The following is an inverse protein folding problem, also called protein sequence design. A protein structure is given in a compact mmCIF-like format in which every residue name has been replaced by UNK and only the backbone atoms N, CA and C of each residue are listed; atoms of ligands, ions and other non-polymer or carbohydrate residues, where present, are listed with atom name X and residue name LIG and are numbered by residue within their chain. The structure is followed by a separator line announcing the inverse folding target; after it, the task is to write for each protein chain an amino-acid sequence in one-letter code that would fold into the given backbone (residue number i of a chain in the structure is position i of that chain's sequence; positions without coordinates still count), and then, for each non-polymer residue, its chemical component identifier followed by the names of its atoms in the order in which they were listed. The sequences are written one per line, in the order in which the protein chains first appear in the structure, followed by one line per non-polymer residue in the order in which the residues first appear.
data_IF_327886035357
#
_entry.id   IF_327886035357
#
_cell.length_a   1.000
_cell.length_b   1.000
_cell.length_c   1.000
_cell.angle_alpha   90.00
_cell.angle_beta   90.00
_cell.angle_gamma   90.00
#
_symmetry.space_group_name_H-M   'P 1'
#
loop_
_entity.id
_entity.type
_entity.pdbx_description
1 polymer ?
#
# COMPACT_ATOMS: atom_id res chain seq x y z
N UNK A 1 14.19 83.34 67.66
CA UNK A 1 15.02 82.87 66.39
C UNK A 1 13.79 82.68 65.26
N UNK A 2 13.93 83.36 64.26
CA UNK A 2 12.95 83.65 63.51
C UNK A 2 13.16 82.55 62.25
N UNK A 3 12.32 81.74 61.78
CA UNK A 3 12.47 80.82 60.63
C UNK A 3 11.73 81.70 59.76
N UNK A 4 12.81 81.91 58.28
CA UNK A 4 12.19 82.72 57.44
C UNK A 4 11.51 81.85 56.16
N UNK A 5 10.82 82.06 55.78
CA UNK A 5 10.30 80.87 54.40
C UNK A 5 10.22 81.82 53.82
N UNK A 6 11.00 81.36 52.69
CA UNK A 6 11.21 81.75 51.46
C UNK A 6 9.99 81.42 50.07
N UNK A 7 9.43 82.32 49.85
CA UNK A 7 8.09 82.40 49.18
C UNK A 7 8.59 82.07 47.65
N UNK A 8 8.83 80.93 46.92
CA UNK A 8 8.64 81.22 45.29
C UNK A 8 7.82 81.13 44.43
N UNK A 9 8.16 82.65 43.69
CA UNK A 9 7.32 82.70 42.94
C UNK A 9 6.86 81.90 41.73
N UNK A 10 5.97 81.69 41.26
CA UNK A 10 5.29 80.90 40.06
C UNK A 10 5.45 81.62 39.26
N UNK A 11 6.11 81.09 38.19
CA UNK A 11 6.70 81.46 36.65
C UNK A 11 5.14 81.49 35.96
N UNK A 12 5.03 82.37 35.28
CA UNK A 12 3.71 82.20 34.02
C UNK A 12 3.47 81.34 33.15
N UNK A 13 2.30 80.47 33.53
CA UNK A 13 2.19 79.48 32.36
C UNK A 13 2.24 79.62 30.76
N UNK A 14 2.84 78.91 30.03
CA UNK A 14 3.00 79.73 28.79
C UNK A 14 1.90 79.14 28.20
N UNK A 15 2.12 79.65 26.58
CA UNK A 15 0.81 79.52 25.90
C UNK A 15 0.67 77.74 25.49
N UNK A 16 -0.46 78.13 25.30
CA UNK A 16 -1.30 76.77 24.98
C UNK A 16 -0.45 76.12 23.97
N UNK A 17 -0.08 74.81 23.15
CA UNK A 17 0.54 74.30 22.13
C UNK A 17 -1.08 74.28 21.15
N UNK A 18 -0.71 74.67 20.53
CA UNK A 18 -2.13 73.74 19.05
C UNK A 18 -2.48 72.61 18.99
N UNK A 19 -3.42 72.12 19.23
CA UNK A 19 -3.54 70.58 18.84
C UNK A 19 -3.23 70.54 17.67
N UNK A 20 -2.67 69.15 17.44
CA UNK A 20 -2.03 68.61 16.06
C UNK A 20 -3.47 68.47 15.54
N UNK A 21 -3.23 68.37 13.68
CA UNK A 21 -4.10 67.41 12.80
C UNK A 21 -4.48 66.27 13.87
N UNK A 22 -6.03 65.88 12.80
CA UNK A 22 -6.19 64.49 13.48
C UNK A 22 -5.96 63.63 12.54
N UNK A 23 -5.43 62.23 12.63
CA UNK A 23 -4.72 61.36 11.91
C UNK A 23 -5.29 60.73 10.87
N UNK A 24 -4.91 60.50 10.24
CA UNK A 24 -5.49 59.82 8.89
C UNK A 24 -6.54 58.65 9.20
N UNK A 25 -7.47 58.70 8.69
CA UNK A 25 -8.34 57.77 8.58
C UNK A 25 -8.04 56.17 8.54
N UNK A 26 -8.32 54.99 9.12
CA UNK A 26 -7.61 53.47 8.77
C UNK A 26 -7.99 53.00 7.85
N UNK A 27 -6.98 52.43 7.11
CA UNK A 27 -7.94 51.29 6.09
C UNK A 27 -9.12 50.89 5.97
N UNK A 28 -9.86 50.32 5.18
CA UNK A 28 -11.00 49.89 5.26
C UNK A 28 -10.77 48.31 5.63
N UNK A 29 -11.44 47.17 6.28
CA UNK A 29 -11.49 46.21 6.74
C UNK A 29 -11.48 45.57 5.56
N UNK A 30 -10.50 43.98 5.71
CA UNK A 30 -11.02 43.29 4.24
C UNK A 30 -12.59 42.99 4.63
N UNK A 31 -12.09 42.63 3.38
CA UNK A 31 -13.50 42.01 2.11
C UNK A 31 -14.02 40.46 2.95
N UNK A 32 -15.35 40.27 3.87
CA UNK A 32 -15.60 38.95 4.42
C UNK A 32 -15.43 37.50 3.74
N UNK A 33 -15.03 36.42 4.46
CA UNK A 33 -14.84 35.61 3.68
C UNK A 33 -15.89 34.99 2.64
N UNK A 34 -15.81 34.71 0.95
CA UNK A 34 -16.69 34.05 0.70
C UNK A 34 -17.70 33.13 1.61
N UNK A 35 -18.95 33.01 1.01
CA UNK A 35 -19.78 31.97 1.27
C UNK A 35 -19.44 30.43 1.19
N UNK A 36 -19.75 29.70 1.64
CA UNK A 36 -19.38 28.20 1.66
C UNK A 36 -19.97 27.77 0.41
N UNK A 37 -19.14 26.96 -0.83
CA UNK A 37 -20.17 26.73 -2.38
C UNK A 37 -21.39 25.81 -1.76
N UNK A 38 -22.16 25.83 -2.86
CA UNK A 38 -23.33 25.32 -2.96
C UNK A 38 -23.05 23.77 -2.57
N UNK A 39 -24.24 22.90 -2.32
CA UNK A 39 -24.28 21.95 -2.13
C UNK A 39 -24.28 20.62 -3.65
N UNK A 40 -23.28 19.98 -3.39
CA UNK A 40 -22.89 19.15 -5.09
C UNK A 40 -24.94 19.18 -5.68
N UNK A 41 -24.60 18.72 -6.76
CA UNK A 41 -26.28 18.75 -7.24
C UNK A 41 -26.10 17.00 -7.41
N UNK A 42 -27.30 16.27 -7.19
CA UNK A 42 -27.29 14.76 -7.42
C UNK A 42 -26.73 13.75 -8.56
N UNK A 43 -26.31 13.17 -8.08
CA UNK A 43 -25.33 12.19 -8.69
C UNK A 43 -25.90 11.98 -10.21
N UNK A 44 -25.75 12.49 -11.41
CA UNK A 44 -26.59 12.12 -12.82
C UNK A 44 -27.03 10.63 -12.53
N UNK A 45 -28.40 10.30 -13.35
CA UNK A 45 -28.43 9.17 -13.40
C UNK A 45 -27.52 8.11 -14.00
N UNK A 46 -27.65 6.64 -13.80
CA UNK A 46 -26.83 5.83 -13.78
C UNK A 46 -27.26 5.26 -15.56
N UNK A 47 -26.60 5.40 -16.27
CA UNK A 47 -26.12 5.40 -17.99
C UNK A 47 -27.44 4.38 -17.95
N UNK A 48 -28.35 4.29 -18.91
CA UNK A 48 -29.00 2.80 -19.26
C UNK A 48 -28.08 1.76 -19.60
N UNK A 49 -27.74 0.53 -18.92
CA UNK A 49 -27.06 -0.81 -19.41
C UNK A 49 -27.57 -1.06 -21.40
N UNK A 50 -26.68 -0.80 -22.17
CA UNK A 50 -26.79 -1.08 -23.46
C UNK A 50 -27.18 -2.59 -23.68
N UNK A 51 -28.54 -3.06 -24.34
CA UNK A 51 -29.28 -4.11 -24.70
C UNK A 51 -28.45 -5.33 -25.06
N UNK A 52 -27.12 -5.24 -25.27
CA UNK A 52 -26.29 -6.32 -25.75
C UNK A 52 -25.61 -7.07 -24.09
N UNK A 53 -25.32 -6.14 -23.32
CA UNK A 53 -24.75 -6.54 -22.43
C UNK A 53 -25.67 -6.53 -21.40
N UNK A 54 -27.06 -7.59 -21.44
CA UNK A 54 -27.97 -6.98 -20.39
C UNK A 54 -28.78 -9.58 -20.78
N UNK A 55 -28.05 -9.23 -21.58
CA UNK A 55 -28.58 -11.02 -22.20
C UNK A 55 -27.35 -12.07 -21.51
N UNK A 56 -26.22 -12.02 -20.99
CA UNK A 56 -25.30 -12.36 -20.42
C UNK A 56 -24.40 -11.87 -19.06
N UNK A 57 -24.31 -11.02 -18.74
CA UNK A 57 -24.37 -10.73 -17.19
C UNK A 57 -25.72 -10.90 -16.44
N UNK A 58 -25.46 -11.70 -15.45
CA UNK A 58 -26.08 -11.32 -14.41
C UNK A 58 -25.24 -10.72 -12.89
N UNK A 59 -25.43 -9.20 -13.03
CA UNK A 59 -24.76 -8.48 -12.16
C UNK A 59 -25.21 -9.20 -10.57
N UNK A 60 -26.01 -9.19 -10.38
CA UNK A 60 -26.42 -10.24 -8.97
C UNK A 60 -25.88 -11.42 -8.87
N UNK A 61 -24.68 -12.11 -9.99
CA UNK A 61 -24.09 -13.11 -9.95
C UNK A 61 -23.05 -13.06 -8.63
N UNK A 62 -22.24 -11.99 -8.99
CA UNK A 62 -21.69 -10.93 -7.98
C UNK A 62 -21.69 -10.09 -7.30
N UNK A 63 -22.85 -9.25 -7.81
CA UNK A 63 -23.38 -8.12 -6.66
C UNK A 63 -24.17 -8.48 -5.94
N UNK A 64 -24.79 -9.77 -5.39
CA UNK A 64 -25.41 -10.31 -4.24
C UNK A 64 -25.10 -10.21 -2.68
N UNK A 65 -25.92 -10.05 -2.13
CA UNK A 65 -25.49 -10.04 -0.57
C UNK A 65 -25.33 -11.88 -0.15
N UNK A 66 -24.94 -12.63 -0.88
CA UNK A 66 -24.97 -14.12 -1.05
C UNK A 66 -23.69 -14.22 -0.07
N UNK A 67 -23.57 -15.18 0.84
CA UNK A 67 -22.08 -14.93 1.84
C UNK A 67 -20.64 -15.53 1.04
N UNK A 68 -21.14 -15.71 -0.25
CA UNK A 68 -19.49 -16.07 -1.20
C UNK A 68 -19.11 -14.54 -1.23
N UNK A 69 -19.52 -13.37 -1.96
CA UNK A 69 -18.80 -12.62 -2.23
C UNK A 69 -18.76 -11.29 -0.88
N UNK A 70 -19.90 -11.74 -0.06
CA UNK A 70 -19.79 -10.94 1.30
C UNK A 70 -18.52 -11.62 2.06
N UNK A 71 -18.41 -12.98 2.01
CA UNK A 71 -17.24 -13.87 3.18
C UNK A 71 -16.22 -13.05 2.37
N UNK A 72 -16.02 -13.59 1.23
CA UNK A 72 -14.80 -13.01 0.40
C UNK A 72 -14.52 -11.48 1.17
N UNK A 73 -14.96 -10.64 0.85
CA UNK A 73 -14.82 -9.26 1.03
C UNK A 73 -14.56 -9.01 2.29
N UNK A 74 -15.74 -9.65 3.39
CA UNK A 74 -15.15 -9.46 4.60
C UNK A 74 -13.80 -9.90 5.30
N UNK A 75 -13.71 -11.08 4.74
CA UNK A 75 -12.53 -11.87 5.13
C UNK A 75 -11.12 -10.96 4.52
N UNK A 76 -11.26 -10.53 3.15
CA UNK A 76 -10.21 -9.34 2.81
C UNK A 76 -10.38 -8.55 3.91
N UNK A 77 -11.43 -7.57 3.82
CA UNK A 77 -10.98 -6.50 4.47
C UNK A 77 -10.64 -6.56 6.38
N UNK A 78 -10.42 -7.81 6.41
CA UNK A 78 -9.71 -8.01 7.57
C UNK A 78 -8.10 -8.31 7.49
N UNK A 79 -7.94 -8.77 5.82
CA UNK A 79 -6.79 -8.95 5.76
C UNK A 79 -6.01 -7.47 5.65
N UNK A 80 -4.12 -7.25 5.44
CA UNK A 80 -3.31 -7.14 5.35
C UNK A 80 -3.26 -6.10 3.90
N UNK A 81 -3.91 -7.07 3.49
CA UNK A 81 -4.13 -6.46 2.10
C UNK A 81 -5.32 -5.36 1.70
N UNK A 82 -6.55 -5.32 2.56
CA UNK A 82 -7.50 -4.92 2.34
C UNK A 82 -7.26 -3.45 3.88
N UNK A 83 -6.72 -3.58 5.10
CA UNK A 83 -6.31 -3.02 6.07
C UNK A 83 -5.11 -2.32 6.52
N UNK A 84 -3.83 -3.04 5.99
CA UNK A 84 -2.61 -2.22 5.96
C UNK A 84 -2.20 -1.12 5.73
N UNK A 85 -1.27 -0.40 6.40
CA UNK A 85 -1.23 0.76 6.30
C UNK A 85 -0.24 1.02 5.25
N UNK A 86 0.50 -0.01 4.75
CA UNK A 86 1.51 -0.15 3.47
C UNK A 86 0.91 0.74 2.45
N UNK A 87 0.08 0.61 2.19
CA UNK A 87 -0.28 1.39 1.65
C UNK A 87 -0.59 3.07 1.22
N UNK A 88 -0.92 3.48 2.38
CA UNK A 88 -1.04 4.80 2.48
C UNK A 88 0.81 5.76 3.15
N UNK A 89 1.22 4.23 2.95
CA UNK A 89 2.96 4.82 3.68
C UNK A 89 3.71 4.64 2.32
N UNK A 90 3.47 4.01 1.62
CA UNK A 90 3.86 3.94 0.06
C UNK A 90 3.55 4.08 -1.24
N UNK A 91 2.44 3.68 -1.19
CA UNK A 91 1.33 3.29 -2.64
C UNK A 91 1.58 4.52 -3.47
N UNK A 92 1.92 5.57 -2.74
CA UNK A 92 1.84 7.28 -3.65
C UNK A 92 3.36 7.49 -3.59
N UNK A 93 4.34 6.33 -4.24
CA UNK A 93 5.73 6.86 -4.07
C UNK A 93 6.38 6.52 -5.69
N UNK A 94 7.04 7.09 -6.11
CA UNK A 94 7.78 6.26 -7.43
C UNK A 94 8.71 4.99 -7.12
N UNK A 95 8.57 4.29 -7.63
CA UNK A 95 9.43 2.84 -7.42
C UNK A 95 9.48 1.74 -5.86
N UNK A 96 7.63 2.57 -5.25
CA UNK A 96 7.06 1.67 -4.28
C UNK A 96 5.51 1.48 -4.82
N UNK A 97 4.49 2.11 -5.67
CA UNK A 97 3.49 2.09 -6.17
C UNK A 97 3.09 0.58 -6.64
N UNK A 98 3.75 -0.30 -7.59
CA UNK A 98 4.10 -0.84 -8.52
C UNK A 98 3.29 -2.47 -7.54
N UNK A 99 4.05 -2.23 -6.47
CA UNK A 99 3.82 -2.89 -5.36
C UNK A 99 2.74 -2.88 -4.27
N UNK A 100 2.45 -1.32 -3.92
CA UNK A 100 2.22 -0.75 -2.45
C UNK A 100 0.77 -0.39 -2.95
N UNK A 101 0.31 -0.51 -4.09
CA UNK A 101 -1.00 0.09 -4.60
C UNK A 101 -1.86 -0.46 -5.54
N UNK A 102 -2.53 -0.66 -5.36
CA UNK A 102 -3.25 -2.17 -6.31
C UNK A 102 -3.86 -1.20 -7.07
N UNK A 103 -4.22 0.05 -7.93
CA UNK A 103 -4.39 0.68 -8.60
C UNK A 103 -3.16 0.83 -9.83
N UNK A 104 -2.08 1.11 -9.03
CA UNK A 104 -0.82 0.79 -9.80
C UNK A 104 -0.38 -0.78 -9.98
N UNK A 105 -0.59 -1.04 -9.52
CA UNK A 105 -0.42 -2.92 -10.18
C UNK A 105 -1.04 -3.55 -10.60
N UNK A 106 -2.33 -3.10 -10.96
CA UNK A 106 -3.54 -3.47 -12.40
C UNK A 106 -2.45 -2.76 -13.61
N UNK A 107 -2.76 -0.83 -13.30
CA UNK A 107 -1.58 -0.84 -14.57
C UNK A 107 -0.73 -1.03 -14.74
N UNK A 108 0.71 -1.28 -14.23
CA UNK A 108 1.65 -2.36 -14.72
C UNK A 108 1.29 -3.22 -15.14
N UNK A 109 0.47 -4.50 -14.65
CA UNK A 109 0.14 -5.46 -15.33
C UNK A 109 -0.48 -5.19 -16.99
N UNK A 110 -1.41 -4.56 -17.17
CA UNK A 110 -2.33 -3.78 -18.08
C UNK A 110 -1.50 -3.25 -19.07
N UNK A 111 -0.03 -3.13 -19.00
CA UNK A 111 0.70 -2.77 -19.56
C UNK A 111 2.30 -3.19 -20.12
N UNK A 112 2.17 -4.94 -19.42
CA UNK A 112 2.81 -5.79 -19.33
C UNK A 112 4.05 -5.15 -18.92
N UNK A 113 4.24 -4.74 -17.67
CA UNK A 113 5.49 -3.71 -16.82
C UNK A 113 5.60 -4.68 -16.04
N UNK A 114 6.93 -4.79 -15.40
CA UNK A 114 7.35 -5.50 -14.29
C UNK A 114 7.97 -4.64 -12.88
N UNK A 115 7.93 -4.51 -11.71
CA UNK A 115 7.68 -3.47 -10.50
C UNK A 115 8.86 -2.40 -11.16
N UNK A 116 10.26 -2.99 -11.75
CA UNK A 116 11.22 -1.80 -12.28
C UNK A 116 10.98 -1.46 -13.17
N UNK A 117 10.09 -1.57 -14.27
CA UNK A 117 10.29 -1.08 -15.03
C UNK A 117 8.39 0.05 -14.76
N UNK A 118 7.85 0.09 -14.38
CA UNK A 118 6.66 0.17 -14.09
C UNK A 118 6.82 1.54 -14.07
N UNK A 119 6.23 2.94 -15.16
CA UNK A 119 6.63 4.12 -15.17
C UNK A 119 5.06 4.70 -15.34
N UNK A 120 4.15 4.07 -14.94
CA UNK A 120 2.57 4.93 -14.92
C UNK A 120 2.58 5.68 -13.66
N UNK A 121 1.46 5.98 -14.33
CA UNK A 121 1.04 7.58 -13.42
C UNK A 121 1.03 6.64 -11.42
N UNK A 122 1.40 7.31 -10.73
CA UNK A 122 1.41 6.58 -9.53
C UNK A 122 0.30 7.57 -8.09
N UNK A 123 -0.57 8.01 -9.06
CA UNK A 123 -2.40 8.26 -8.78
C UNK A 123 -2.18 8.90 -6.97
N UNK A 124 -3.76 8.52 -6.78
CA UNK A 124 -4.07 7.93 -5.05
C UNK A 124 -3.95 6.86 -4.88
N UNK A 125 -3.31 6.80 -4.11
CA UNK A 125 -2.87 5.09 -3.76
C UNK A 125 -4.15 4.50 -3.28
N UNK A 126 -4.61 3.13 -3.85
CA UNK A 126 -5.41 2.21 -3.24
C UNK A 126 -4.91 1.10 -2.76
N UNK A 127 -5.68 0.34 -1.76
CA UNK A 127 -5.19 -0.74 -1.22
C UNK A 127 -5.37 -2.00 -2.35
N UNK A 128 -4.81 -2.97 -2.29
CA UNK A 128 -4.78 -4.42 -2.65
C UNK A 128 -6.18 -4.71 -2.93
N UNK A 129 -7.23 -4.49 -3.99
CA UNK A 129 -8.37 -5.08 -3.91
C UNK A 129 -8.86 -6.17 -4.83
N UNK A 130 -9.66 -6.41 -4.61
CA UNK A 130 -10.44 -7.35 -5.87
C UNK A 130 -9.44 -7.39 -7.29
N UNK A 131 -9.50 -6.18 -7.97
CA UNK A 131 -9.22 -5.81 -9.22
C UNK A 131 -8.05 -5.84 -9.48
N UNK A 132 -7.12 -5.87 -8.37
CA UNK A 132 -5.65 -5.94 -8.23
C UNK A 132 -5.14 -7.85 -8.50
N UNK A 133 -5.98 -8.72 -7.96
CA UNK A 133 -5.52 -10.11 -8.45
C UNK A 133 -6.75 -10.67 -9.08
N UNK A 134 -7.92 -10.10 -9.77
CA UNK A 134 -8.80 -10.52 -10.61
C UNK A 134 -9.27 -9.48 -11.71
N UNK A 135 -9.42 -10.16 -12.83
CA UNK A 135 -9.67 -9.48 -14.28
C UNK A 135 -11.18 -8.87 -13.82
N UNK A 136 -12.01 -8.45 -13.11
CA UNK A 136 -13.15 -8.14 -12.56
C UNK A 136 -13.01 -6.76 -13.68
N UNK A 137 -14.85 -6.96 -14.21
CA UNK A 137 -15.09 -6.25 -15.25
C UNK A 137 -14.50 -5.79 -16.56
N UNK A 138 -13.57 -7.08 -16.77
CA UNK A 138 -13.10 -7.17 -18.25
C UNK A 138 -13.93 -7.69 -19.14
N UNK A 139 -14.54 -8.93 -18.15
CA UNK A 139 -15.48 -9.86 -19.78
C UNK A 139 -16.64 -9.42 -19.27
N UNK A 140 -17.14 -8.99 -17.87
CA UNK A 140 -18.39 -9.37 -17.46
C UNK A 140 -18.90 -10.84 -17.13
N UNK A 141 -18.82 -11.79 -17.36
CA UNK A 141 -18.62 -13.15 -17.12
C UNK A 141 -17.95 -13.50 -15.99
N UNK A 142 -17.89 -15.00 -15.94
CA UNK A 142 -17.38 -15.84 -14.84
C UNK A 142 -16.13 -15.53 -15.45
N UNK A 143 -15.44 -15.08 -16.06
CA UNK A 143 -13.92 -15.59 -16.84
C UNK A 143 -13.38 -14.39 -16.11
N UNK A 144 -13.76 -13.20 -15.27
CA UNK A 144 -13.67 -12.24 -14.22
C UNK A 144 -13.12 -12.71 -13.03
N UNK A 145 -13.42 -13.85 -13.15
CA UNK A 145 -12.21 -14.52 -11.79
C UNK A 145 -11.10 -14.91 -12.09
N UNK A 146 -10.62 -15.13 -13.42
CA UNK A 146 -9.33 -15.04 -13.56
C UNK A 146 -8.36 -14.29 -12.50
N UNK A 147 -6.91 -15.15 -12.64
CA UNK A 147 -6.24 -13.82 -11.73
C UNK A 147 -5.51 -12.94 -13.21
N UNK A 148 -5.19 -11.39 -12.91
CA UNK A 148 -4.97 -10.37 -13.37
C UNK A 148 -3.48 -10.96 -14.56
N UNK A 149 -2.96 -11.98 -13.58
CA UNK A 149 -1.27 -12.22 -14.49
C UNK A 149 -0.94 -13.52 -13.38
N UNK A 150 -0.46 -15.19 -13.87
CA UNK A 150 0.32 -15.89 -13.52
C UNK A 150 1.40 -16.24 -14.15
N UNK A 151 2.03 -15.42 -15.19
CA UNK A 151 3.60 -15.32 -15.64
C UNK A 151 4.06 -15.53 -14.85
N UNK A 152 5.32 -16.47 -14.75
CA UNK A 152 6.80 -16.46 -14.51
C UNK A 152 7.21 -14.92 -13.90
N UNK A 153 7.50 -14.67 -13.13
CA UNK A 153 8.03 -13.57 -12.62
C UNK A 153 9.63 -13.77 -11.94
N UNK A 154 10.26 -12.68 -12.92
CA UNK A 154 11.74 -12.32 -13.13
C UNK A 154 11.88 -11.38 -11.49
N UNK A 155 12.82 -11.50 -10.95
CA UNK A 155 12.73 -10.90 -9.75
C UNK A 155 13.49 -9.74 -9.82
N UNK A 156 13.07 -8.48 -9.43
CA UNK A 156 13.52 -7.11 -9.67
C UNK A 156 15.12 -7.26 -8.80
N UNK A 157 15.28 -7.97 -8.03
CA UNK A 157 16.67 -7.81 -7.32
C UNK A 157 17.87 -9.07 -7.97
N UNK A 158 17.18 -9.71 -8.93
CA UNK A 158 17.85 -11.38 -9.33
C UNK A 158 17.14 -11.27 -10.66
N UNK A 159 17.93 -10.30 -11.69
CA UNK A 159 17.41 -10.57 -12.87
C UNK A 159 17.22 -12.07 -13.97
N UNK A 160 18.69 -12.54 -12.98
CA UNK A 160 18.57 -14.03 -13.62
C UNK A 160 18.05 -14.72 -13.31
N UNK A 161 17.07 -14.67 -12.29
CA UNK A 161 16.29 -15.75 -11.85
C UNK A 161 14.49 -15.44 -11.81
N UNK A 162 14.05 -15.92 -12.02
CA UNK A 162 12.46 -16.75 -11.94
C UNK A 162 11.81 -17.73 -10.92
N UNK A 163 10.98 -16.69 -10.50
CA UNK A 163 10.08 -17.10 -9.71
C UNK A 163 8.87 -17.98 -10.54
N UNK A 164 8.97 -19.12 -10.45
CA UNK A 164 7.43 -19.80 -11.72
C UNK A 164 6.83 -20.98 -10.66
N UNK A 165 5.74 -20.45 -9.88
CA UNK A 165 5.23 -21.09 -8.78
C UNK A 165 3.67 -20.98 -8.58
N UNK A 166 3.14 -21.39 -10.13
CA UNK A 166 1.61 -21.36 -10.84
C UNK A 166 1.56 -20.18 -10.49
N UNK A 167 -0.08 -20.23 -9.58
CA UNK A 167 -0.96 -18.86 -9.36
C UNK A 167 -0.16 -18.33 -8.63
N UNK A 168 0.76 -18.74 -7.89
CA UNK A 168 1.55 -17.96 -7.01
C UNK A 168 2.71 -17.02 -7.23
N UNK A 169 2.14 -16.87 -8.55
CA UNK A 169 3.42 -15.66 -9.81
C UNK A 169 2.21 -14.68 -9.13
N UNK A 170 1.16 -14.07 -9.29
CA UNK A 170 0.98 -13.31 -8.74
C UNK A 170 0.99 -12.16 -7.53
N UNK A 171 1.20 -13.20 -6.48
CA UNK A 171 1.71 -12.74 -5.25
C UNK A 171 3.35 -12.14 -5.29
N UNK A 172 4.26 -13.21 -5.97
CA UNK A 172 5.52 -13.25 -6.75
C UNK A 172 5.70 -11.56 -6.86
N UNK A 173 5.30 -10.69 -7.31
CA UNK A 173 5.21 -9.62 -8.04
C UNK A 173 5.45 -8.72 -7.46
N UNK A 174 5.00 -9.13 -5.91
CA UNK A 174 5.10 -7.91 -4.44
C UNK A 174 5.79 -8.97 -3.43
N UNK A 175 5.65 -9.75 -3.50
CA UNK A 175 6.23 -10.93 -2.47
C UNK A 175 8.07 -11.34 -2.95
N UNK A 176 8.71 -10.09 -3.12
CA UNK A 176 9.94 -10.84 -3.41
C UNK A 176 10.55 -9.29 -3.43
N UNK A 177 12.44 -9.58 -3.09
CA UNK A 177 13.47 -8.85 -2.71
C UNK A 177 13.68 -7.25 -3.73
N UNK A 178 13.33 -6.20 -2.96
CA UNK A 178 13.44 -5.43 -4.10
C UNK A 178 15.06 -4.88 -4.26
N UNK A 179 15.98 -5.93 -3.19
CA UNK A 179 17.93 -5.25 -3.43
C UNK A 179 18.60 -6.40 -2.88
N UNK A 180 19.64 -6.89 -3.37
CA UNK A 180 20.50 -7.76 -2.88
C UNK A 180 21.12 -7.33 -1.67
N UNK A 181 21.64 -8.33 -1.09
CA UNK A 181 22.45 -8.03 0.35
C UNK A 181 23.65 -7.70 -0.38
N UNK A 182 24.16 -6.64 0.04
CA UNK A 182 25.64 -5.88 -0.45
C UNK A 182 26.57 -7.09 0.17
N UNK A 183 27.27 -7.34 -0.68
CA UNK A 183 29.09 -7.81 -0.39
C UNK A 183 29.04 -7.41 0.92
N UNK A 184 30.27 -8.54 0.96
CA UNK A 184 31.47 -7.83 2.63
C UNK A 184 32.23 -7.44 2.45
N UNK A 185 32.72 -6.28 2.64
CA UNK A 185 34.07 -6.43 2.74
C UNK A 185 35.46 -7.29 3.13
N UNK A 186 36.34 -7.05 3.00
CA UNK A 186 37.62 -7.62 3.16
C UNK A 186 37.73 -8.22 4.23
N UNK A 187 37.11 -7.33 5.60
CA UNK A 187 36.97 -7.77 6.83
C UNK A 187 35.66 -8.96 7.01
N UNK A 188 34.81 -8.95 5.95
CA UNK A 188 33.73 -9.99 6.08
C UNK A 188 33.15 -8.81 6.83
N UNK A 189 33.13 -7.76 6.42
CA UNK A 189 31.69 -6.72 7.66
C UNK A 189 30.71 -6.45 6.23
N UNK A 190 29.40 -6.34 6.49
CA UNK A 190 28.43 -5.60 6.06
C UNK A 190 28.22 -4.29 6.56
N UNK A 191 28.30 -3.18 5.65
CA UNK A 191 27.69 -1.73 5.86
C UNK A 191 26.37 -2.21 6.09
N UNK A 192 25.32 -1.51 7.14
CA UNK A 192 24.13 -1.01 7.29
C UNK A 192 24.09 0.09 7.03
N UNK A 193 23.55 0.89 6.00
CA UNK A 193 23.41 2.38 5.61
C UNK A 193 22.14 3.12 6.28
N UNK A 194 21.11 2.56 6.36
CA UNK A 194 19.79 3.06 6.30
C UNK A 194 18.84 1.77 7.72
N UNK A 195 18.17 2.56 7.53
CA UNK A 195 16.56 1.77 8.77
C UNK A 195 15.95 0.68 7.93
N UNK A 196 16.25 1.50 6.27
CA UNK A 196 15.40 0.04 5.22
C UNK A 196 16.80 -0.48 4.50
N UNK A 197 17.63 -0.73 5.29
CA UNK A 197 19.26 -1.65 4.55
C UNK A 197 18.08 -3.22 4.47
N UNK A 198 18.63 -3.83 3.90
CA UNK A 198 18.01 -5.05 3.26
C UNK A 198 17.06 -5.58 1.99
N UNK A 199 16.73 -6.57 1.94
CA UNK A 199 16.23 -7.28 0.82
C UNK A 199 14.39 -6.51 0.92
N UNK A 200 14.25 -6.05 1.60
CA UNK A 200 13.06 -5.54 1.86
C UNK A 200 11.69 -6.22 2.59
N UNK A 201 10.67 -6.02 3.15
CA UNK A 201 10.16 -6.79 3.75
C UNK A 201 9.16 -7.80 2.88
N UNK A 202 9.33 -8.03 1.90
CA UNK A 202 9.42 -9.26 0.88
C UNK A 202 10.16 -10.17 0.21
N UNK A 203 10.74 -11.03 0.75
CA UNK A 203 11.73 -11.62 0.19
C UNK A 203 11.41 -13.23 0.01
N UNK A 204 10.03 -13.69 0.59
CA UNK A 204 9.08 -14.86 0.01
C UNK A 204 9.95 -15.48 -1.40
N UNK A 205 10.01 -14.96 -2.34
CA UNK A 205 9.82 -15.77 -3.57
C UNK A 205 11.86 -15.61 -3.37
N UNK A 206 12.48 -15.35 -3.07
CA UNK A 206 13.89 -15.27 -3.37
C UNK A 206 14.22 -16.77 -1.62
N UNK A 207 13.17 -16.47 -0.74
CA UNK A 207 13.45 -17.56 -0.05
C UNK A 207 12.84 -19.00 -0.57
N UNK A 208 11.73 -18.74 -1.58
CA UNK A 208 11.46 -20.09 -1.54
C UNK A 208 12.26 -20.83 -2.55
N UNK A 209 12.87 -19.74 -3.26
CA UNK A 209 14.23 -20.14 -4.46
C UNK A 209 15.30 -20.49 -3.86
N UNK A 210 15.41 -20.37 -2.80
CA UNK A 210 17.22 -20.44 -1.71
C UNK A 210 18.12 -19.36 -2.39
N UNK A 211 17.54 -18.67 -2.52
CA UNK A 211 18.86 -17.27 -2.96
C UNK A 211 18.92 -15.98 -2.49
N UNK A 212 19.10 -15.02 -2.30
CA UNK A 212 19.36 -14.02 -1.60
C UNK A 212 20.14 -13.51 -0.73
N UNK A 213 20.32 -14.94 -0.17
CA UNK A 213 21.31 -14.87 1.54
C UNK A 213 22.39 -13.96 1.58
N UNK A 214 22.80 -13.72 3.10
CA UNK A 214 23.86 -12.63 2.91
C UNK A 214 25.07 -13.85 3.24
N UNK A 215 26.13 -13.15 2.80
CA UNK A 215 27.52 -13.62 2.25
C UNK A 215 27.74 -14.93 1.12
N UNK A 216 28.25 -15.71 0.89
CA UNK A 216 28.46 -17.19 -0.13
C UNK A 216 27.59 -18.50 -0.22
N UNK A 217 26.58 -18.42 0.72
CA UNK A 217 25.99 -19.18 1.07
C UNK A 217 25.04 -19.18 -0.28
N UNK A 218 25.36 -20.60 -0.87
CA UNK A 218 24.02 -20.71 -1.66
C UNK A 218 23.06 -21.67 -1.28
N UNK A 219 22.15 -21.71 -1.49
CA UNK A 219 20.88 -22.28 -0.82
C UNK A 219 20.28 -23.37 -2.05
N UNK A 220 19.23 -24.04 -2.05
CA UNK A 220 18.30 -24.33 -3.00
C UNK A 220 16.83 -24.17 -2.87
N UNK A 221 16.44 -24.33 -4.13
CA UNK A 221 14.76 -24.31 -3.84
C UNK A 221 14.50 -25.48 -2.78
N UNK A 222 13.61 -24.52 -1.75
CA UNK A 222 12.98 -25.05 -0.93
C UNK A 222 11.61 -26.45 -1.29
N UNK A 223 11.09 -27.15 -0.19
CA UNK A 223 10.44 -28.17 -0.74
C UNK A 223 9.16 -27.68 -0.79
N UNK A 224 8.52 -26.84 0.01
CA UNK A 224 7.19 -26.20 -0.84
C UNK A 224 7.28 -25.37 -2.03
N UNK A 225 8.62 -25.05 -2.96
CA UNK A 225 8.72 -24.25 -3.84
C UNK A 225 8.17 -25.58 -5.03
N UNK A 226 8.91 -26.98 -4.44
CA UNK A 226 9.42 -27.60 -5.45
C UNK A 226 8.48 -29.15 -5.41
N UNK A 227 7.74 -28.77 -4.65
CA UNK A 227 6.35 -30.20 -4.32
C UNK A 227 4.80 -29.49 -4.30
N UNK A 228 4.92 -28.28 -3.85
CA UNK A 228 3.73 -28.06 -3.99
C UNK A 228 3.02 -27.08 -5.32
N UNK A 229 1.81 -27.76 -5.50
CA UNK A 229 1.63 -26.69 -6.53
C UNK A 229 1.03 -25.38 -6.09
N UNK A 230 0.75 -24.28 -7.44
CA UNK A 230 0.19 -23.01 -6.72
C UNK A 230 1.11 -22.35 -5.28
N UNK A 231 2.07 -22.49 -4.74
CA UNK A 231 2.85 -22.69 -4.15
C UNK A 231 2.09 -21.72 -2.85
N UNK A 232 2.46 -20.02 -2.81
CA UNK A 232 2.19 -19.34 -2.05
C UNK A 232 0.35 -19.60 -1.86
N UNK A 233 -0.44 -19.68 -2.93
CA UNK A 233 -2.01 -19.80 -2.83
C UNK A 233 -2.43 -21.18 -2.12
N UNK A 234 -1.54 -22.38 -2.06
CA UNK A 234 -1.63 -23.16 -1.88
C UNK A 234 -2.00 -23.29 0.02
N UNK A 235 -1.20 -21.92 0.47
CA UNK A 235 -0.93 -22.15 2.10
C UNK A 235 -1.68 -20.96 2.51
N UNK A 236 -1.62 -19.88 1.78
CA UNK A 236 -2.37 -18.59 2.05
C UNK A 236 -4.03 -18.69 1.56
N UNK A 237 -4.51 -19.00 0.93
CA UNK A 237 -5.71 -19.47 0.86
C UNK A 237 -6.10 -20.94 1.24
N UNK A 238 -5.66 -21.55 1.05
CA UNK A 238 -6.32 -22.81 1.32
C UNK A 238 -7.36 -23.82 0.94
N UNK A 239 -7.97 -24.94 1.10
CA UNK A 239 -9.03 -25.50 0.42
C UNK A 239 -10.26 -24.33 0.33
N UNK A 240 -10.60 -23.13 1.38
CA UNK A 240 -11.94 -22.18 1.13
C UNK A 240 -11.82 -20.99 0.81
N UNK A 241 -10.41 -21.01 -0.25
CA UNK A 241 -10.34 -19.85 -0.64
C UNK A 241 -10.06 -18.27 0.02
N UNK A 242 -9.78 -18.32 1.37
CA UNK A 242 -9.80 -17.97 2.49
C UNK A 242 -8.77 -16.31 2.01
N UNK A 243 -9.65 -15.17 2.04
CA UNK A 243 -8.94 -13.82 1.36
C UNK A 243 -8.78 -13.20 2.53
N UNK A 244 -8.58 -13.82 3.74
CA UNK A 244 -7.70 -13.15 4.70
C UNK A 244 -6.18 -13.59 4.63
N UNK A 245 -5.92 -14.40 3.85
CA UNK A 245 -4.35 -14.47 3.68
C UNK A 245 -3.73 -15.03 4.58
N UNK A 246 -4.14 -15.43 5.75
CA UNK A 246 -3.76 -15.65 6.76
C UNK A 246 -3.42 -17.52 6.57
N UNK A 247 -2.11 -18.05 6.62
CA UNK A 247 -2.09 -19.65 6.51
C UNK A 247 -2.62 -19.97 7.49
N UNK A 248 -3.04 -21.56 7.35
CA UNK A 248 -3.78 -22.52 7.76
C UNK A 248 -2.59 -23.54 8.07
N UNK A 249 -2.28 -24.11 9.68
CA UNK A 249 -1.59 -25.29 9.97
C UNK A 249 -1.98 -27.07 9.20
N UNK A 250 -3.18 -26.75 8.88
CA UNK A 250 -3.68 -27.91 8.07
C UNK A 250 -3.12 -28.02 6.60
N UNK A 251 -2.64 -26.91 5.99
CA UNK A 251 -2.36 -26.58 4.67
C UNK A 251 -0.78 -27.47 4.82
N UNK A 252 0.09 -27.51 6.25
CA UNK A 252 1.31 -28.10 6.24
C UNK A 252 1.09 -29.73 6.69
N UNK A 253 0.44 -29.90 7.11
CA UNK A 253 -0.27 -31.19 7.60
C UNK A 253 -0.46 -32.13 6.10
N UNK A 254 -0.15 -31.71 5.42
CA UNK A 254 -0.06 -32.77 4.21
C UNK A 254 1.08 -33.40 4.00
N UNK A 255 2.40 -32.75 4.35
CA UNK A 255 3.67 -33.17 4.66
C UNK A 255 4.23 -33.51 6.04
N UNK A 256 3.52 -32.55 6.72
CA UNK A 256 3.72 -32.86 8.63
C UNK A 256 3.21 -33.09 9.28
N UNK A 257 1.99 -34.61 9.09
CA UNK A 257 0.77 -34.79 9.71
C UNK A 257 0.93 -34.39 11.10
N UNK A 258 2.17 -34.50 11.85
CA UNK A 258 1.69 -34.44 13.31
C UNK A 258 2.12 -32.61 13.60
N UNK A 259 2.35 -31.99 12.60
CA UNK A 259 1.81 -30.33 13.08
C UNK A 259 0.89 -29.59 13.91
N UNK A 260 0.62 -29.48 14.94
CA UNK A 260 -0.33 -29.00 15.64
C UNK A 260 -0.22 -27.01 15.44
N UNK A 261 1.01 -26.62 15.26
CA UNK A 261 0.92 -25.29 15.12
C UNK A 261 2.45 -24.64 14.64
N UNK A 262 2.54 -23.61 14.31
CA UNK A 262 3.46 -23.40 13.22
C UNK A 262 4.90 -23.24 13.85
N UNK A 263 5.18 -23.41 15.07
CA UNK A 263 6.37 -23.74 15.31
C UNK A 263 7.10 -25.09 15.43
N UNK A 264 7.79 -25.41 14.40
CA UNK A 264 8.14 -26.82 13.65
C UNK A 264 8.88 -26.99 14.69
N UNK A 265 8.61 -28.25 15.57
CA UNK A 265 10.11 -28.64 15.97
C UNK A 265 10.76 -27.71 17.60
N UNK A 266 9.98 -26.78 17.64
CA UNK A 266 9.96 -25.49 18.77
C UNK A 266 11.12 -24.60 18.18
N UNK A 267 11.30 -24.29 17.04
CA UNK A 267 12.27 -23.70 16.16
C UNK A 267 11.90 -22.22 16.43
N UNK A 268 11.07 -21.80 16.95
CA UNK A 268 10.16 -20.10 17.47
C UNK A 268 10.16 -20.06 18.63
N UNK A 269 10.25 -20.99 19.55
CA UNK A 269 10.27 -20.86 21.01
C UNK A 269 11.41 -21.20 21.91
#
# INVERSE_FOLDING_TARGET
MLLGACAAEQGEQGPAVPQGPAGPEGPAGPAGPEGPAGPEGPAGAEGAMGETAAAEVTCVECHNETTLITGKKTAWETSLHGSGTATSYAGGRDGCAACHSGGSFQEMVLAGQTPDTFDGDVGEATHQDCRTCHDIHMTYTGADWALTTADPVVLYAFEDATYDGGEGNLCGNCHQPRRQIAEADADGNIEVTSTHWGPHHGPQTAVLLGIGGAGEVTGSPSAQYSMVEDTCVACHLGEGDDHTFAPDVAACQACHADIEDFDFSGLQT
#
